data_IF_527555474129
#
_entry.id   IF_527555474129
#
_cell.length_a   1.000
_cell.length_b   1.000
_cell.length_c   1.000
_cell.angle_alpha   90.00
_cell.angle_beta   90.00
_cell.angle_gamma   90.00
#
_symmetry.space_group_name_H-M   'P 1'
#
loop_
_entity.id
_entity.type
_entity.pdbx_description
1 polymer ?
#
# COMPACT_ATOMS: atom_id res chain seq x y z
N UNK A 1 13.98 -12.94 5.51
CA UNK A 1 13.86 -12.50 3.93
C UNK A 1 12.92 -12.43 3.29
N UNK A 2 12.37 -11.23 3.58
CA UNK A 2 10.95 -10.88 3.14
C UNK A 2 11.15 -9.70 2.28
N UNK A 3 9.95 -9.36 1.65
CA UNK A 3 9.27 -7.78 1.32
C UNK A 3 8.20 -7.46 2.04
N UNK A 4 9.09 -6.46 2.88
CA UNK A 4 8.04 -5.69 3.87
C UNK A 4 7.23 -4.88 2.98
N UNK A 5 6.28 -4.01 3.67
CA UNK A 5 4.83 -3.22 3.04
C UNK A 5 4.83 -2.34 3.75
N UNK A 6 5.43 -1.26 3.56
CA UNK A 6 5.19 -0.10 4.78
C UNK A 6 3.91 0.97 4.42
N UNK A 7 3.03 0.28 4.16
CA UNK A 7 1.38 0.93 3.77
C UNK A 7 1.49 1.71 5.01
N UNK A 8 1.14 0.82 6.20
CA UNK A 8 1.03 1.31 7.29
C UNK A 8 1.37 2.57 7.73
N UNK A 9 2.70 2.91 7.63
CA UNK A 9 3.66 3.84 7.86
C UNK A 9 3.28 5.01 6.86
N UNK A 10 2.89 4.50 5.68
CA UNK A 10 2.92 5.88 4.93
C UNK A 10 1.49 6.76 4.53
N UNK A 11 0.11 5.85 5.43
CA UNK A 11 -0.98 5.86 5.53
C UNK A 11 -0.56 6.92 6.46
N UNK A 12 -0.34 6.85 7.98
CA UNK A 12 -0.15 7.59 9.02
C UNK A 12 0.40 8.74 8.75
N UNK A 13 1.76 8.61 8.09
CA UNK A 13 2.37 10.10 7.22
C UNK A 13 1.63 11.04 6.76
N UNK A 14 0.77 10.72 5.62
CA UNK A 14 -0.02 11.17 4.84
C UNK A 14 -1.20 11.89 5.65
N UNK A 15 -1.88 10.99 6.76
CA UNK A 15 -2.98 11.60 7.99
C UNK A 15 -3.96 10.95 7.04
N UNK A 16 -4.13 9.70 6.34
CA UNK A 16 -4.96 9.25 5.69
C UNK A 16 -5.17 7.81 6.11
N UNK A 17 -6.92 7.23 6.05
CA UNK A 17 -7.00 6.52 6.52
C UNK A 17 -7.09 5.40 5.28
N UNK A 18 -7.56 3.82 5.60
CA UNK A 18 -7.22 3.16 5.09
C UNK A 18 -8.85 3.17 4.32
N UNK A 19 -9.76 3.39 4.89
CA UNK A 19 -10.82 3.56 3.74
C UNK A 19 -10.76 4.54 3.15
N UNK A 20 -9.99 6.13 3.16
CA UNK A 20 -9.89 6.65 2.45
C UNK A 20 -9.29 6.41 1.10
N UNK A 21 -8.02 5.36 1.35
CA UNK A 21 -7.63 5.02 0.36
C UNK A 21 -8.14 4.65 -0.97
N UNK A 22 -9.04 3.29 -0.10
CA UNK A 22 -9.30 2.07 -0.93
C UNK A 22 -10.72 2.95 -1.73
N UNK A 23 -11.17 4.42 -1.47
CA UNK A 23 -12.07 4.92 -2.20
C UNK A 23 -11.18 5.59 -3.10
N UNK A 24 -9.74 6.04 -2.86
CA UNK A 24 -9.53 6.62 -4.08
C UNK A 24 -8.40 5.69 -5.67
N UNK A 25 -8.38 4.75 -4.55
CA UNK A 25 -7.75 3.64 -5.47
C UNK A 25 -8.46 3.09 -6.48
N UNK A 26 -9.84 2.78 -6.26
CA UNK A 26 -10.76 1.90 -6.19
C UNK A 26 -10.52 0.46 -6.03
N UNK A 27 -9.92 0.10 -5.08
CA UNK A 27 -9.60 -1.36 -4.50
C UNK A 27 -10.46 -1.72 -3.01
N UNK A 28 -10.99 -3.07 -2.74
CA UNK A 28 -11.71 -3.17 -1.93
C UNK A 28 -11.00 -2.69 -0.54
N UNK A 29 -11.86 -2.58 0.37
CA UNK A 29 -10.53 -2.05 1.64
C UNK A 29 -10.35 -3.66 2.54
N UNK A 30 -10.90 -4.53 1.94
CA UNK A 30 -10.79 -5.98 1.89
C UNK A 30 -9.28 -6.22 1.41
N UNK A 31 -9.27 -6.49 -0.01
CA UNK A 31 -7.72 -6.17 -0.65
C UNK A 31 -6.67 -5.21 -0.01
N UNK A 32 -7.17 -4.13 0.29
CA UNK A 32 -5.81 -3.31 0.77
C UNK A 32 -5.86 -3.73 2.44
N UNK A 33 -6.30 -3.96 3.04
CA UNK A 33 -6.12 -4.70 4.38
C UNK A 33 -5.26 -5.77 4.57
N UNK A 34 -5.32 -6.42 3.48
CA UNK A 34 -4.43 -7.89 3.02
C UNK A 34 -3.10 -7.69 2.71
N UNK A 35 -3.31 -6.38 1.96
CA UNK A 35 -1.62 -5.60 1.70
C UNK A 35 -1.17 -5.22 2.96
N UNK A 36 -1.49 -4.17 3.49
CA UNK A 36 -1.50 -3.70 4.46
C UNK A 36 -0.54 -4.62 5.29
N UNK A 37 -1.27 -5.52 6.19
CA UNK A 37 -0.74 -6.28 7.00
C UNK A 37 -0.25 -7.57 6.75
N UNK A 38 0.38 -7.64 4.83
CA UNK A 38 1.70 -8.06 4.89
C UNK A 38 1.98 -9.77 4.08
N UNK A 39 -0.14 -9.94 4.07
CA UNK A 39 -0.59 -10.95 3.66
C UNK A 39 -0.27 -11.44 2.47
N UNK A 40 -0.29 -10.15 1.66
CA UNK A 40 -0.63 -10.02 0.31
C UNK A 40 0.68 -10.96 -0.82
N UNK A 41 0.53 -12.00 -1.82
CA UNK A 41 1.71 -12.64 -1.94
C UNK A 41 2.09 -11.71 -3.96
N UNK A 42 0.65 -10.87 -3.71
CA UNK A 42 1.34 -10.34 -5.16
C UNK A 42 1.09 -8.97 -5.20
N UNK A 43 0.80 -8.02 -5.80
CA UNK A 43 0.34 -6.34 -6.48
C UNK A 43 0.48 -6.62 -7.43
N UNK A 44 -0.59 -5.71 -8.78
CA UNK A 44 -0.09 -5.70 -10.10
C UNK A 44 0.29 -4.29 -10.15
N UNK A 45 1.18 -4.10 -10.96
CA UNK A 45 1.59 -2.91 -11.24
C UNK A 45 0.61 -1.50 -11.11
N UNK A 46 -0.97 -2.17 -11.53
CA UNK A 46 -1.50 -0.92 -11.83
C UNK A 46 -2.29 -0.68 -10.34
N UNK A 47 -2.58 -1.27 -9.78
CA UNK A 47 -2.48 -1.09 -8.28
C UNK A 47 -1.63 -0.04 -7.62
N UNK A 48 -0.13 -0.86 -7.62
CA UNK A 48 1.00 -0.28 -6.89
C UNK A 48 0.90 1.15 -7.31
N UNK A 49 0.88 1.28 -8.79
CA UNK A 49 0.71 2.73 -9.47
C UNK A 49 -0.27 3.99 -8.87
N UNK A 50 -1.46 3.23 -8.62
CA UNK A 50 -2.41 3.83 -7.96
C UNK A 50 -2.45 4.45 -6.20
N UNK A 51 -1.55 3.64 -5.68
CA UNK A 51 -1.37 3.86 -4.51
C UNK A 51 -0.58 4.68 -4.35
N UNK A 52 0.39 4.56 -5.16
CA UNK A 52 1.71 5.68 -5.43
C UNK A 52 1.16 6.91 -5.62
N UNK A 53 0.68 6.99 -6.31
CA UNK A 53 -0.56 8.16 -7.19
C UNK A 53 -1.19 9.34 -5.49
N UNK A 54 -1.87 8.00 -5.03
CA UNK A 54 -3.10 8.64 -3.81
C UNK A 54 -2.00 9.10 -2.71
N UNK A 55 -0.93 8.14 -2.96
CA UNK A 55 -0.07 8.63 -1.45
C UNK A 55 0.95 9.61 -1.74
N UNK A 56 1.49 10.09 -2.97
CA UNK A 56 2.41 10.71 -3.39
C UNK A 56 3.51 10.47 -3.16
N UNK A 57 3.88 9.11 -3.71
CA UNK A 57 5.08 8.41 -3.17
C UNK A 57 5.74 7.43 -4.05
N UNK A 58 6.81 7.07 -4.22
CA UNK A 58 7.66 6.03 -4.78
C UNK A 58 7.38 4.49 -4.33
N UNK A 59 7.57 3.52 -5.10
CA UNK A 59 7.65 2.18 -5.25
C UNK A 59 8.83 1.79 -3.69
N UNK A 60 9.98 2.48 -3.83
CA UNK A 60 10.66 2.26 -2.53
C UNK A 60 10.13 2.41 -1.59
N UNK A 61 9.13 3.73 -1.28
CA UNK A 61 8.74 4.26 0.16
C UNK A 61 7.35 3.07 0.84
N UNK A 62 6.85 2.44 -0.31
CA UNK A 62 6.13 1.44 -0.19
C UNK A 62 6.75 0.05 0.18
N UNK A 63 7.30 -0.02 -0.83
CA UNK A 63 8.02 -1.92 -0.54
C UNK A 63 9.48 -1.87 -0.06
N UNK A 64 9.85 -2.69 0.64
CA UNK A 64 11.46 -2.72 1.03
C UNK A 64 11.57 -4.16 1.17
N UNK A 65 12.99 -4.45 0.80
CA UNK A 65 12.93 -5.46 1.30
C UNK A 65 14.28 -5.96 2.25
N UNK A 66 13.97 -6.94 2.90
CA UNK A 66 14.37 -7.14 4.40
C UNK A 66 15.27 -8.17 4.09
N UNK A 67 16.31 -8.67 3.94
CA UNK A 67 17.33 -9.58 4.26
C UNK A 67 17.46 -10.85 5.68
#
# INVERSE_FOLDING_TARGET
MAIVVRLDELLHARRMTLTELAARVDITLANLSILKTGKAKAIRFSTLEAICAALDCQPGDLLAFDA
#
